data_IF_613408445252
#
_entry.id   IF_613408445252
#
_cell.length_a   1.000
_cell.length_b   1.000
_cell.length_c   1.000
_cell.angle_alpha   90.00
_cell.angle_beta   90.00
_cell.angle_gamma   90.00
#
_symmetry.space_group_name_H-M   'P 1'
#
loop_
_entity.id
_entity.type
_entity.pdbx_description
1 polymer ?
#
# COMPACT_ATOMS: atom_id res chain seq x y z
N UNK A 1 -2.33 0.30 12.47
CA UNK A 1 -1.48 -0.17 11.47
C UNK A 1 -0.53 -1.00 12.10
N UNK A 2 -0.33 -1.01 13.14
CA UNK A 2 0.45 -1.73 13.53
C UNK A 2 -0.27 -3.14 14.16
N UNK A 3 -1.20 -3.34 14.78
CA UNK A 3 -2.27 -4.52 15.29
C UNK A 3 -2.81 -5.18 13.56
N UNK A 4 -3.08 -4.42 12.99
CA UNK A 4 -3.29 -5.03 11.43
C UNK A 4 -2.13 -5.68 11.24
N UNK A 5 -1.04 -5.73 10.95
CA UNK A 5 0.25 -6.44 10.36
C UNK A 5 0.44 -7.62 11.60
N UNK A 6 0.34 -7.19 12.84
CA UNK A 6 0.44 -8.65 13.29
C UNK A 6 -0.74 -9.48 13.34
N UNK A 7 -1.75 -9.25 12.80
CA UNK A 7 -2.51 -9.88 12.61
C UNK A 7 -2.43 -10.57 10.98
N UNK A 8 -2.27 -9.72 9.92
CA UNK A 8 -2.27 -9.93 8.30
C UNK A 8 -0.35 -9.77 8.53
N UNK A 9 0.34 -10.03 9.18
CA UNK A 9 1.61 -10.12 8.44
C UNK A 9 2.42 -10.37 6.88
N UNK A 10 1.73 -10.56 6.14
CA UNK A 10 1.82 -11.00 5.06
C UNK A 10 1.59 -9.71 3.79
N UNK A 11 1.15 -8.90 4.88
CA UNK A 11 0.88 -7.75 4.27
C UNK A 11 2.07 -6.82 4.54
N UNK A 12 2.81 -6.67 5.10
CA UNK A 12 3.99 -6.35 5.14
C UNK A 12 4.47 -5.88 4.07
N UNK A 13 4.90 -6.70 2.81
CA UNK A 13 5.97 -7.05 1.98
C UNK A 13 4.74 -6.24 0.81
N UNK A 14 3.68 -6.35 0.81
CA UNK A 14 2.44 -5.29 0.06
C UNK A 14 2.79 -4.04 0.13
N UNK A 15 2.75 -3.74 1.63
CA UNK A 15 2.69 -2.03 1.98
C UNK A 15 3.82 -1.68 1.72
N UNK A 16 5.18 -2.48 1.83
CA UNK A 16 6.28 -1.82 1.57
C UNK A 16 6.82 -1.59 0.12
N UNK A 17 5.82 -2.54 -0.89
CA UNK A 17 5.94 -2.34 -2.20
C UNK A 17 5.16 -1.00 -2.51
N UNK A 18 3.67 -0.87 -1.74
CA UNK A 18 2.87 0.38 -2.65
C UNK A 18 3.63 1.65 -1.63
N UNK A 19 4.48 1.81 -0.78
CA UNK A 19 4.69 2.69 -0.04
C UNK A 19 6.43 3.16 -1.31
N UNK A 20 7.06 1.95 -1.80
CA UNK A 20 8.62 1.93 -2.86
C UNK A 20 7.48 2.46 -4.14
N UNK A 21 6.02 1.88 -4.49
CA UNK A 21 5.92 2.55 -5.66
C UNK A 21 5.61 4.24 -6.15
N UNK A 22 4.81 4.38 -4.32
CA UNK A 22 4.71 5.76 -4.49
C UNK A 22 5.60 6.79 -4.13
N UNK A 23 6.88 6.71 -3.66
CA UNK A 23 8.26 7.32 -3.61
C UNK A 23 8.73 7.55 -4.94
N UNK A 24 8.85 5.99 -5.86
CA UNK A 24 9.54 6.21 -7.02
C UNK A 24 8.58 7.12 -8.07
N UNK A 25 7.16 7.27 -7.80
CA UNK A 25 6.05 8.30 -8.11
C UNK A 25 6.19 9.16 -8.49
N UNK A 26 6.95 10.12 -7.19
CA UNK A 26 7.10 11.27 -6.58
C UNK A 26 7.84 12.02 -7.84
N UNK A 27 7.19 13.56 -7.87
CA UNK A 27 8.01 13.99 -9.10
C UNK A 27 7.29 13.80 -10.97
N UNK A 28 6.44 12.78 -10.76
CA UNK A 28 6.05 12.48 -11.73
C UNK A 28 4.36 13.00 -11.75
N UNK A 29 3.88 13.34 -12.13
CA UNK A 29 2.46 14.14 -12.39
C UNK A 29 1.50 13.11 -13.21
N UNK A 30 1.80 11.70 -13.86
CA UNK A 30 1.56 11.04 -14.31
C UNK A 30 0.86 9.84 -13.39
N UNK A 31 1.42 9.85 -12.35
CA UNK A 31 1.77 8.73 -11.87
C UNK A 31 0.44 8.53 -11.12
N UNK A 32 -0.46 7.74 -11.01
CA UNK A 32 -1.72 7.64 -10.68
C UNK A 32 -1.69 6.88 -9.01
N UNK A 33 -1.20 6.04 -9.00
CA UNK A 33 -1.16 5.41 -7.86
C UNK A 33 -0.68 3.73 -8.14
N UNK A 34 -0.49 2.84 -7.32
CA UNK A 34 -0.04 1.42 -7.30
C UNK A 34 -1.69 0.49 -7.32
N UNK A 35 -1.16 -0.69 -8.67
CA UNK A 35 -2.25 -1.98 -8.54
C UNK A 35 -2.07 -2.73 -7.69
N UNK A 36 -3.12 -3.61 -8.02
CA UNK A 36 -3.32 -4.89 -6.84
C UNK A 36 -1.60 -5.29 -7.60
N UNK A 37 -1.63 -5.61 -9.10
CA UNK A 37 -0.60 -6.65 -9.22
C UNK A 37 0.67 -6.35 -8.78
N UNK A 38 1.23 -4.86 -8.56
CA UNK A 38 2.31 -4.00 -7.80
C UNK A 38 2.54 -4.95 -6.87
N UNK A 39 1.10 -5.00 -6.05
CA UNK A 39 1.72 -5.53 -4.63
C UNK A 39 1.59 -7.16 -4.32
N UNK A 40 1.38 -7.66 -5.47
CA UNK A 40 1.63 -9.31 -5.68
C UNK A 40 0.31 -10.45 -4.95
N UNK A 41 -0.47 -9.20 -4.77
CA UNK A 41 -1.75 -9.56 -4.35
C UNK A 41 -3.12 -10.11 -5.08
N UNK A 42 -3.83 -10.48 -4.80
CA UNK A 42 -5.15 -10.87 -5.25
C UNK A 42 -5.91 -9.52 -4.94
N UNK A 43 -6.78 -9.20 -5.85
CA UNK A 43 -7.26 -7.51 -5.52
C UNK A 43 -8.56 -7.67 -4.59
N UNK A 44 -8.94 -8.62 -4.24
CA UNK A 44 -9.36 -8.97 -3.01
C UNK A 44 -9.14 -8.65 -1.55
N UNK A 45 -7.89 -9.15 -1.33
CA UNK A 45 -7.10 -8.68 -0.41
C UNK A 45 -6.51 -7.41 -0.19
N UNK A 46 -6.11 -6.94 -1.78
CA UNK A 46 -5.70 -4.87 -1.81
C UNK A 46 -7.14 -4.51 -1.09
N UNK A 47 -8.40 -5.16 -1.46
CA UNK A 47 -9.47 -4.19 -1.08
C UNK A 47 -9.90 -4.12 0.82
N UNK A 48 -8.75 -5.47 1.51
CA UNK A 48 -8.87 -5.12 2.45
C UNK A 48 -8.24 -3.81 2.93
N UNK A 49 -7.35 -3.62 1.98
CA UNK A 49 -6.23 -1.90 3.02
C UNK A 49 -7.38 -1.13 2.81
N UNK A 50 -8.20 -1.13 2.03
CA UNK A 50 -9.51 0.01 2.04
C UNK A 50 -10.12 0.13 2.63
N UNK A 51 -10.98 -1.14 2.86
CA UNK A 51 -12.01 -1.38 4.31
C UNK A 51 -11.10 -0.78 5.32
N UNK A 52 -10.34 -1.15 5.21
CA UNK A 52 -9.24 -1.04 7.18
C UNK A 52 -8.93 0.45 7.10
N UNK A 53 -9.30 1.55 6.03
CA UNK A 53 -8.15 2.74 6.37
C UNK A 53 -7.06 2.88 6.04
N UNK A 54 -6.85 2.03 5.77
CA UNK A 54 -4.76 1.97 5.23
C UNK A 54 -4.54 3.32 3.68
N UNK A 55 -5.16 2.43 3.10
CA UNK A 55 -5.15 3.16 1.67
C UNK A 55 -6.73 3.56 1.14
N UNK A 56 -6.43 3.93 0.02
CA UNK A 56 -8.24 4.77 -0.73
C UNK A 56 -7.66 4.25 -2.13
N UNK A 57 -8.77 4.26 -3.31
CA UNK A 57 -8.86 4.31 -4.08
C UNK A 57 -9.07 5.61 -4.97
N UNK A 58 -7.34 5.86 -5.41
CA UNK A 58 -6.63 7.42 -6.21
C UNK A 58 -7.50 7.50 -7.59
N UNK A 59 -7.48 6.27 -8.30
CA UNK A 59 -8.28 6.41 -9.39
C UNK A 59 -8.68 5.08 -10.14
N UNK A 60 -10.13 5.15 -10.57
CA UNK A 60 -10.81 3.50 -11.29
C UNK A 60 -11.00 4.13 -12.39
N UNK A 61 -10.82 3.42 -13.43
CA UNK A 61 -11.18 3.22 -14.95
C UNK A 61 -11.53 1.81 -15.19
N UNK A 62 -12.12 1.66 -16.80
CA UNK A 62 -12.54 0.18 -16.79
C UNK A 62 -11.66 -0.95 -16.50
N UNK A 63 -10.51 -0.59 -17.05
CA UNK A 63 -9.18 -1.91 -16.85
C UNK A 63 -8.31 -1.72 -15.49
N UNK A 64 -8.53 -0.66 -14.37
CA UNK A 64 -7.75 -0.93 -13.52
C UNK A 64 -8.43 0.02 -12.55
N UNK A 65 -7.98 -0.30 -11.79
CA UNK A 65 -8.04 0.40 -10.34
C UNK A 65 -6.77 0.62 -9.39
N UNK A 66 -6.24 2.19 -9.22
CA UNK A 66 -5.32 2.70 -8.62
C UNK A 66 -5.43 3.21 -7.30
N UNK A 67 -4.86 2.65 -6.55
CA UNK A 67 -4.44 2.74 -5.61
C UNK A 67 -3.53 3.93 -4.87
N UNK A 68 -4.03 4.72 -3.39
CA UNK A 68 -2.43 5.47 -2.46
C UNK A 68 -2.64 5.02 -1.47
N UNK A 69 -1.59 4.95 -0.46
CA UNK A 69 -2.04 5.23 1.21
C UNK A 69 -2.50 6.65 1.27
N UNK A 70 -3.21 5.74 2.70
CA UNK A 70 -4.01 7.08 2.94
C UNK A 70 -2.80 8.36 4.27
N UNK A 71 -2.18 7.09 4.73
CA UNK A 71 -0.70 7.97 5.76
C UNK A 71 0.64 6.75 5.18
N UNK A 72 1.12 7.72 4.19
CA UNK A 72 2.34 6.99 3.52
C UNK A 72 3.53 6.99 5.06
N UNK A 73 3.57 7.88 5.18
CA UNK A 73 4.32 8.26 6.35
C UNK A 73 4.12 7.44 7.34
N UNK A 74 3.42 7.39 8.02
CA UNK A 74 2.52 6.23 9.18
C UNK A 74 3.10 4.69 8.88
N UNK A 75 2.85 4.69 7.57
CA UNK A 75 2.99 3.14 6.74
C UNK A 75 5.01 2.60 7.16
N UNK A 76 5.22 4.10 6.41
CA UNK A 76 6.63 3.96 6.38
C UNK A 76 7.71 3.92 8.16
N UNK A 77 6.94 4.68 8.52
CA UNK A 77 7.37 4.29 9.86
C UNK A 77 7.42 2.80 10.74
N UNK A 78 6.35 2.46 10.36
CA UNK A 78 5.71 0.97 11.01
C UNK A 78 6.71 -0.24 10.37
N UNK A 79 7.09 0.32 9.10
CA UNK A 79 7.72 -0.40 8.16
C UNK A 79 9.34 -0.98 9.05
N UNK A 80 9.47 0.50 9.15
CA UNK A 80 10.98 0.43 9.15
C UNK A 80 11.22 -0.25 10.57
N UNK A 81 9.84 0.49 11.60
CA UNK A 81 10.40 -0.25 12.86
C UNK A 81 10.27 -1.80 12.99
N UNK A 82 9.62 -2.35 11.86
CA UNK A 82 9.35 -2.94 12.50
C UNK A 82 10.76 -4.06 11.39
N UNK A 83 11.64 -3.53 10.37
CA UNK A 83 12.96 -4.03 9.93
C UNK A 83 13.54 -3.93 10.97
N UNK A 84 13.65 -2.91 11.71
CA UNK A 84 14.54 -2.68 13.10
C UNK A 84 14.96 -4.28 13.94
N UNK A 85 13.89 -4.81 13.89
CA UNK A 85 12.81 -5.86 15.20
C UNK A 85 14.00 -6.87 14.45
N UNK A 86 14.79 -7.33 13.52
CA UNK A 86 14.62 -8.41 12.76
C UNK A 86 16.47 -8.29 13.57
#
# INVERSE_FOLDING_TARGET
>A
MEEFLAKYPDYRKALWLAAKSEEEGLGNPAYQGWQWSDLEMHPTRVLKLVIEGIAKISLRTRRATYYVLKEPELVKTVLKSSVLKK
#
